data_IF_384017343151
#
_entry.id   IF_384017343151
#
_cell.length_a   1.000
_cell.length_b   1.000
_cell.length_c   1.000
_cell.angle_alpha   90.00
_cell.angle_beta   90.00
_cell.angle_gamma   90.00
#
_symmetry.space_group_name_H-M   'P 1'
#
loop_
_entity.id
_entity.type
_entity.pdbx_description
1 polymer ?
#
# COMPACT_ATOMS: atom_id res chain seq x y z
N UNK A 1 14.93 2.63 -67.53
CA UNK A 1 16.05 2.71 -66.89
C UNK A 1 15.52 3.72 -65.57
N UNK A 2 15.35 3.10 -64.78
CA UNK A 2 14.77 3.30 -63.07
C UNK A 2 15.65 3.82 -62.21
N UNK A 3 15.90 4.84 -61.37
CA UNK A 3 16.39 5.63 -60.47
C UNK A 3 15.35 4.88 -59.41
N UNK A 4 16.12 4.22 -58.19
CA UNK A 4 14.87 4.22 -57.02
C UNK A 4 15.89 4.64 -56.13
N UNK A 5 14.98 6.00 -55.41
CA UNK A 5 14.71 6.93 -54.14
C UNK A 5 14.77 6.39 -53.39
N UNK A 6 16.01 5.98 -52.68
CA UNK A 6 16.08 5.02 -51.09
C UNK A 6 15.71 6.59 -50.11
N UNK A 7 14.43 6.40 -49.33
CA UNK A 7 13.94 7.10 -48.45
C UNK A 7 15.02 6.58 -46.90
N UNK A 8 15.67 7.86 -46.46
CA UNK A 8 16.39 7.69 -45.50
C UNK A 8 15.31 7.65 -44.15
N UNK A 9 15.16 6.08 -43.27
CA UNK A 9 13.98 6.20 -42.25
C UNK A 9 15.35 7.26 -41.56
N UNK A 10 14.60 8.05 -40.88
CA UNK A 10 14.54 9.21 -39.46
C UNK A 10 15.03 7.96 -38.35
N UNK A 11 15.87 7.94 -37.47
CA UNK A 11 16.37 7.19 -36.58
C UNK A 11 15.29 7.73 -35.26
N UNK A 12 14.66 7.17 -34.59
CA UNK A 12 14.52 7.89 -33.42
C UNK A 12 15.18 7.34 -32.34
N UNK A 13 16.33 8.74 -31.97
CA UNK A 13 16.85 7.94 -30.74
C UNK A 13 16.13 8.06 -29.37
N UNK A 14 17.18 7.32 -28.68
CA UNK A 14 16.63 6.88 -27.88
C UNK A 14 15.79 7.97 -26.37
N UNK A 15 14.81 7.69 -26.47
CA UNK A 15 14.30 8.85 -25.40
C UNK A 15 14.84 8.38 -23.47
N UNK A 16 15.91 9.48 -23.49
CA UNK A 16 16.63 9.30 -21.97
C UNK A 16 15.28 9.46 -21.02
N UNK A 17 15.40 8.30 -20.49
CA UNK A 17 14.36 7.62 -19.16
C UNK A 17 14.31 8.84 -18.45
N UNK A 18 12.79 9.03 -18.03
CA UNK A 18 12.38 9.23 -17.06
C UNK A 18 12.05 7.62 -17.11
N UNK A 19 12.46 7.21 -15.81
CA UNK A 19 11.99 5.62 -15.12
C UNK A 19 10.37 5.49 -15.30
N UNK A 20 9.75 4.44 -15.66
CA UNK A 20 8.76 4.08 -15.55
C UNK A 20 7.74 3.88 -14.54
N UNK A 21 6.57 4.72 -14.36
CA UNK A 21 6.48 4.88 -12.97
C UNK A 21 6.09 3.68 -12.10
N UNK A 22 6.04 3.83 -10.88
CA UNK A 22 6.33 2.32 -10.16
C UNK A 22 7.38 1.15 -10.67
N UNK A 23 8.21 1.32 -11.30
CA UNK A 23 8.77 -0.26 -11.52
C UNK A 23 9.85 -0.41 -10.41
N UNK A 24 9.87 0.22 -9.32
CA UNK A 24 10.48 0.11 -8.00
C UNK A 24 9.69 -0.63 -7.03
N UNK A 25 7.91 -0.76 -7.76
CA UNK A 25 7.44 -1.30 -7.01
C UNK A 25 6.87 -2.61 -7.38
N UNK A 26 6.51 -3.61 -6.03
CA UNK A 26 6.26 -4.91 -6.25
C UNK A 26 4.96 -5.04 -5.36
N UNK A 27 3.90 -5.85 -6.38
CA UNK A 27 2.69 -6.20 -5.60
C UNK A 27 2.45 -7.35 -5.36
N UNK A 28 2.06 -7.58 -4.16
CA UNK A 28 1.80 -9.33 -3.49
C UNK A 28 0.49 -9.05 -2.57
N UNK A 29 0.23 -10.08 -2.75
CA UNK A 29 -1.61 -10.39 -1.60
C UNK A 29 -2.22 -8.66 -1.70
N UNK A 30 -1.76 -8.29 -0.33
CA UNK A 30 -2.71 -6.89 0.10
C UNK A 30 -1.36 -5.80 0.56
N UNK A 31 -0.11 -6.30 0.21
CA UNK A 31 1.20 -5.17 0.25
C UNK A 31 1.75 -4.92 -1.16
N UNK A 32 2.63 -4.02 -0.05
CA UNK A 32 3.54 -3.47 -1.89
C UNK A 32 4.62 -3.46 -1.42
N UNK A 33 6.04 -3.72 -1.70
CA UNK A 33 7.25 -4.13 -1.84
C UNK A 33 7.82 -2.78 -2.33
N UNK A 34 8.81 -2.00 -1.85
CA UNK A 34 9.39 -0.77 -2.07
C UNK A 34 10.80 -1.46 -2.42
N UNK A 35 11.54 -1.53 -3.44
CA UNK A 35 12.81 -2.08 -3.55
C UNK A 35 14.04 -0.94 -3.46
N UNK A 36 14.06 0.30 -3.96
CA UNK A 36 14.94 1.14 -3.41
C UNK A 36 14.56 1.57 -1.83
N UNK A 37 13.80 1.56 -1.54
CA UNK A 37 13.97 1.82 0.65
C UNK A 37 13.88 0.55 1.23
N UNK A 38 13.83 -0.86 0.87
CA UNK A 38 13.87 -2.26 0.98
C UNK A 38 12.55 -2.37 2.53
N UNK A 39 11.56 -2.13 1.60
CA UNK A 39 10.24 -1.98 2.67
C UNK A 39 9.29 -2.29 2.08
N UNK A 40 8.54 -3.37 3.15
CA UNK A 40 7.15 -4.16 2.84
C UNK A 40 6.15 -3.51 3.50
N UNK A 41 5.40 -2.78 2.89
CA UNK A 41 4.31 -1.61 3.09
C UNK A 41 2.99 -2.70 3.44
N UNK A 42 2.29 -2.98 4.64
CA UNK A 42 1.01 -2.92 4.53
C UNK A 42 0.17 -2.34 5.68
N UNK A 43 -1.60 -1.88 5.53
CA UNK A 43 -1.99 -1.08 6.26
C UNK A 43 -3.34 -1.73 6.94
N UNK A 44 -3.81 -1.25 7.59
CA UNK A 44 -4.98 -1.99 8.28
C UNK A 44 -5.44 -3.27 8.82
N UNK A 45 -4.61 -3.58 9.39
CA UNK A 45 -4.07 -4.48 10.44
C UNK A 45 -5.51 -4.97 10.84
N UNK A 46 -5.73 -4.40 12.22
CA UNK A 46 -6.95 -4.01 12.60
C UNK A 46 -7.31 -5.36 13.81
N UNK A 47 -6.15 -5.30 14.17
CA UNK A 47 -5.97 -6.93 15.54
C UNK A 47 -6.73 -6.55 16.51
N UNK A 48 -7.71 -7.88 16.87
CA UNK A 48 -8.86 -8.22 17.34
C UNK A 48 -10.00 -7.52 17.23
N UNK A 49 -10.13 -7.39 15.61
CA UNK A 49 -11.11 -6.86 14.52
C UNK A 49 -12.35 -8.41 15.48
N UNK A 50 -11.90 -9.69 15.01
CA UNK A 50 -12.18 -11.41 14.99
C UNK A 50 -13.21 -10.97 16.62
N UNK A 51 -12.78 -10.47 17.77
CA UNK A 51 -13.52 -10.53 18.87
C UNK A 51 -14.13 -9.73 18.74
N UNK A 52 -14.37 -8.10 18.17
CA UNK A 52 -15.74 -7.57 18.67
C UNK A 52 -16.41 -8.00 17.53
N UNK A 53 -16.45 -8.93 16.27
CA UNK A 53 -17.92 -9.83 15.98
C UNK A 53 -18.67 -10.86 16.78
N UNK A 54 -19.85 -10.39 16.65
CA UNK A 54 -20.56 -11.27 17.00
C UNK A 54 -20.54 -12.86 16.58
N UNK A 55 -19.63 -13.11 15.69
CA UNK A 55 -19.17 -14.59 15.56
C UNK A 55 -18.43 -15.37 15.86
N UNK A 56 -18.57 -15.93 16.58
CA UNK A 56 -17.87 -16.55 17.66
C UNK A 56 -16.81 -17.91 17.36
N UNK A 57 -15.72 -17.78 16.60
CA UNK A 57 -15.21 -18.25 15.93
C UNK A 57 -13.77 -17.05 15.41
N UNK A 58 -12.86 -16.72 16.63
CA UNK A 58 -11.86 -15.68 16.28
C UNK A 58 -10.77 -16.66 15.93
N UNK A 59 -10.69 -17.80 15.68
CA UNK A 59 -9.74 -18.94 14.84
C UNK A 59 -9.49 -18.61 14.27
N UNK A 60 -8.13 -18.18 14.27
CA UNK A 60 -7.21 -17.71 12.96
C UNK A 60 -6.48 -16.42 12.81
N UNK A 61 -7.01 -15.45 13.67
CA UNK A 61 -6.89 -13.76 13.00
C UNK A 61 -5.13 -14.22 13.32
N UNK A 62 -4.83 -13.96 14.41
CA UNK A 62 -3.01 -13.70 14.59
C UNK A 62 -2.50 -14.99 13.52
N UNK A 63 -2.84 -16.32 13.57
CA UNK A 63 -2.00 -17.13 12.57
C UNK A 63 -2.31 -16.97 11.06
N UNK A 64 -3.25 -16.22 10.69
CA UNK A 64 -3.27 -15.85 9.39
C UNK A 64 -2.43 -14.81 8.89
N UNK A 65 -2.57 -13.82 10.21
CA UNK A 65 -1.51 -12.88 9.77
C UNK A 65 -0.61 -12.84 10.09
N UNK A 66 0.13 -13.80 10.97
CA UNK A 66 1.68 -14.19 10.66
C UNK A 66 2.00 -14.99 10.01
N UNK A 67 1.43 -15.98 9.43
CA UNK A 67 1.55 -16.82 8.31
C UNK A 67 1.56 -15.58 7.13
N UNK A 68 1.13 -14.97 6.49
CA UNK A 68 0.63 -13.94 5.66
C UNK A 68 2.04 -13.08 5.87
N UNK A 69 2.22 -12.19 6.78
CA UNK A 69 3.29 -11.90 6.86
C UNK A 69 4.52 -12.57 6.59
N UNK A 70 4.87 -13.74 7.15
CA UNK A 70 5.88 -14.25 7.03
C UNK A 70 6.06 -15.06 5.48
N UNK A 71 5.10 -15.05 4.86
CA UNK A 71 5.23 -15.42 3.48
C UNK A 71 5.42 -14.40 2.39
N UNK A 72 5.44 -12.92 3.15
CA UNK A 72 5.50 -11.95 1.98
C UNK A 72 7.29 -11.44 2.66
N UNK A 73 7.34 -11.98 3.87
CA UNK A 73 9.01 -11.88 4.11
C UNK A 73 9.72 -12.74 3.76
N UNK A 74 9.42 -13.81 3.31
CA UNK A 74 10.10 -14.95 2.82
C UNK A 74 9.99 -14.78 1.16
N UNK A 75 9.13 -13.77 0.83
CA UNK A 75 9.34 -13.45 -0.58
C UNK A 75 10.15 -12.58 -1.02
N UNK A 76 10.20 -11.71 -0.11
CA UNK A 76 11.11 -10.14 -0.91
C UNK A 76 12.02 -9.61 0.52
N UNK A 77 12.10 -10.51 1.38
CA UNK A 77 13.47 -10.43 2.54
C UNK A 77 13.52 -9.03 2.55
N UNK A 78 12.52 -8.14 3.19
CA UNK A 78 12.74 -6.95 3.49
C UNK A 78 13.48 -6.32 4.32
N UNK A 79 14.22 -5.41 4.38
CA UNK A 79 14.36 -5.11 5.99
C UNK A 79 13.81 -4.40 6.70
N UNK A 80 12.82 -3.41 6.30
CA UNK A 80 11.68 -3.03 7.13
C UNK A 80 10.14 -3.74 6.66
N UNK A 81 9.50 -3.91 7.64
CA UNK A 81 8.21 -3.91 7.78
C UNK A 81 6.96 -2.64 8.04
N UNK A 82 6.67 -1.95 7.08
CA UNK A 82 5.59 -0.79 7.75
C UNK A 82 4.21 -0.96 8.01
N UNK A 83 3.48 -1.02 8.95
CA UNK A 83 2.34 -0.89 9.02
C UNK A 83 1.52 0.26 8.69
N UNK A 84 1.07 0.94 7.76
CA UNK A 84 0.82 2.35 7.63
C UNK A 84 -1.51 2.04 8.08
N UNK A 85 -0.64 2.30 9.70
CA UNK A 85 -2.00 2.83 10.37
C UNK A 85 -3.16 1.65 10.71
N UNK A 86 -3.90 2.05 11.76
CA UNK A 86 -5.13 0.96 11.57
C UNK A 86 -4.82 -0.22 12.04
N UNK A 87 -3.33 -0.16 13.16
CA UNK A 87 -2.79 -1.69 13.95
C UNK A 87 -4.04 -2.23 14.26
N UNK A 88 -4.38 -1.68 15.49
CA UNK A 88 -5.37 -2.28 16.27
C UNK A 88 -6.67 -1.85 16.08
N UNK A 89 -7.90 -2.73 16.66
CA UNK A 89 -9.42 -2.51 16.05
C UNK A 89 -10.03 -1.62 16.63
N UNK A 90 -9.83 -1.76 18.18
CA UNK A 90 -10.50 -1.11 19.55
C UNK A 90 -9.81 0.18 19.69
N UNK A 91 -10.93 1.45 20.24
CA UNK A 91 -10.30 2.52 20.73
C UNK A 91 -9.77 2.42 21.93
N UNK A 92 -10.51 1.85 22.53
CA UNK A 92 -10.08 2.51 24.22
C UNK A 92 -9.11 1.86 25.21
N UNK A 93 -9.25 0.11 24.70
CA UNK A 93 -8.51 -0.90 25.16
C UNK A 93 -8.09 -2.06 24.24
N UNK A 94 -7.02 -2.23 24.05
CA UNK A 94 -5.90 -3.79 23.27
C UNK A 94 -5.98 -4.66 24.69
N UNK A 95 -7.14 -5.69 24.16
CA UNK A 95 -7.02 -7.06 24.44
C UNK A 95 -5.55 -7.68 24.94
N UNK A 96 -5.83 -8.76 25.57
CA UNK A 96 -4.34 -9.70 25.55
C UNK A 96 -4.15 -10.22 24.07
N UNK A 97 -5.28 -10.66 23.61
CA UNK A 97 -5.18 -11.64 22.43
C UNK A 97 -4.98 -10.71 21.08
N UNK A 98 -4.78 -9.42 21.27
CA UNK A 98 -4.44 -8.34 20.49
C UNK A 98 -3.18 -8.35 21.03
N UNK A 99 -2.38 -8.02 22.22
CA UNK A 99 -0.80 -7.55 22.53
C UNK A 99 -0.36 -9.21 21.59
N UNK A 100 -0.80 -10.20 22.31
CA UNK A 100 -0.12 -11.32 22.10
C UNK A 100 -0.12 -11.63 20.31
N UNK A 101 -1.12 -10.83 19.42
CA UNK A 101 -0.49 -10.90 18.02
C UNK A 101 0.57 -9.68 17.72
N UNK A 102 0.24 -8.63 18.34
CA UNK A 102 1.61 -8.03 18.03
C UNK A 102 2.74 -8.47 18.05
N UNK A 103 3.10 -9.16 19.10
CA UNK A 103 4.51 -9.51 19.52
C UNK A 103 4.59 -10.56 18.71
N UNK A 104 3.73 -11.50 18.28
CA UNK A 104 3.93 -12.72 17.52
C UNK A 104 4.34 -11.55 16.04
N UNK A 105 3.61 -10.95 15.61
CA UNK A 105 4.03 -10.31 14.19
C UNK A 105 5.43 -9.57 14.54
N UNK A 106 6.12 -8.97 15.59
CA UNK A 106 7.00 -8.62 16.22
C UNK A 106 8.11 -9.43 15.47
N UNK A 107 8.07 -10.71 16.57
CA UNK A 107 8.54 -11.98 16.31
C UNK A 107 9.08 -12.45 15.50
N UNK A 108 7.72 -12.73 14.16
CA UNK A 108 7.84 -12.41 12.80
C UNK A 108 9.11 -11.91 12.01
N UNK A 109 8.79 -10.65 12.21
CA UNK A 109 9.94 -9.84 11.44
C UNK A 109 11.02 -9.65 11.78
N UNK A 110 11.49 -9.72 13.60
CA UNK A 110 12.34 -9.94 13.93
C UNK A 110 13.46 -11.59 13.71
N UNK A 111 12.83 -12.46 13.61
CA UNK A 111 13.55 -13.78 13.29
C UNK A 111 13.65 -13.80 11.89
N UNK A 112 13.23 -12.94 10.91
CA UNK A 112 13.87 -12.66 9.45
C UNK A 112 15.11 -11.70 9.23
N UNK A 113 15.18 -10.82 10.63
CA UNK A 113 16.13 -9.53 10.21
C UNK A 113 15.55 -8.57 9.88
N UNK A 114 14.03 -8.04 9.81
CA UNK A 114 13.24 -6.95 9.71
C UNK A 114 12.57 -6.45 10.91
N UNK A 115 12.85 -5.30 10.64
CA UNK A 115 12.43 -4.01 11.41
C UNK A 115 11.32 -4.16 11.30
N UNK A 116 10.47 -3.43 12.29
CA UNK A 116 9.01 -3.43 12.57
C UNK A 116 8.50 -1.94 12.97
N UNK A 117 8.05 -1.16 11.99
CA UNK A 117 7.67 0.04 11.93
C UNK A 117 6.39 0.52 12.57
N UNK A 118 5.62 1.51 12.59
CA UNK A 118 4.19 1.09 13.14
C UNK A 118 3.94 2.76 12.58
N UNK A 119 2.95 3.14 12.10
CA UNK A 119 2.18 4.54 11.57
C UNK A 119 0.65 4.26 12.80
N UNK A 120 0.73 5.61 12.88
CA UNK A 120 -0.85 5.76 13.90
C UNK A 120 -2.02 5.69 12.67
N UNK A 121 -3.07 5.13 12.97
CA UNK A 121 -3.84 5.43 12.20
C UNK A 121 -5.20 5.80 13.43
N UNK A 122 -6.05 6.53 12.92
CA UNK A 122 -7.46 6.59 13.67
C UNK A 122 -8.43 5.59 14.50
N UNK A 123 -8.00 4.31 14.39
CA UNK A 123 -7.89 3.52 15.44
C UNK A 123 -7.27 3.32 16.59
N UNK A 124 -5.99 3.93 16.26
CA UNK A 124 -4.62 3.62 17.20
C UNK A 124 -4.40 4.30 18.27
N UNK A 125 -5.79 4.94 18.95
CA UNK A 125 -5.41 5.84 20.40
C UNK A 125 -5.13 4.54 21.29
N UNK A 126 -5.51 3.69 21.61
CA UNK A 126 -5.02 3.01 22.68
C UNK A 126 -3.60 1.88 22.46
N UNK A 127 -3.16 2.50 21.37
CA UNK A 127 -2.16 1.38 20.77
C UNK A 127 -0.30 2.07 21.66
N UNK A 128 -0.29 3.08 22.28
CA UNK A 128 0.67 3.17 22.85
C UNK A 128 0.09 2.07 24.16
N UNK A 129 -0.46 1.80 24.66
CA UNK A 129 -0.69 1.26 25.68
C UNK A 129 -0.46 0.00 25.54
N UNK A 130 -0.39 -0.70 24.50
CA UNK A 130 0.29 -2.54 24.11
C UNK A 130 1.40 -2.56 23.32
N UNK A 131 2.10 -1.15 22.61
CA UNK A 131 3.48 -1.37 22.06
C UNK A 131 4.16 -0.99 22.89
N UNK A 132 5.37 -1.07 23.15
CA UNK A 132 6.92 -0.87 23.64
C UNK A 132 7.52 0.62 22.95
N UNK A 133 7.69 -0.15 21.43
CA UNK A 133 8.21 0.70 19.97
C UNK A 133 7.31 2.10 19.75
N UNK A 134 8.19 2.58 19.19
CA UNK A 134 7.90 3.86 18.66
C UNK A 134 6.17 3.64 17.74
N UNK A 135 5.23 4.87 17.65
CA UNK A 135 4.49 5.00 16.63
C UNK A 135 4.51 6.08 15.86
N UNK A 136 4.61 6.51 15.08
CA UNK A 136 4.85 7.51 14.05
C UNK A 136 3.51 7.82 13.43
N UNK A 137 3.17 9.30 13.39
CA UNK A 137 2.40 9.81 12.77
C UNK A 137 2.72 9.60 11.19
N UNK A 138 3.85 9.96 10.93
CA UNK A 138 4.02 9.46 9.11
C UNK A 138 5.61 8.65 9.03
N UNK A 139 5.68 8.46 8.45
CA UNK A 139 7.26 7.46 7.92
C UNK A 139 7.74 8.07 7.09
N UNK A 140 9.30 8.54 6.88
CA UNK A 140 9.87 8.63 4.85
C UNK A 140 10.65 7.58 5.61
N UNK A 141 10.75 7.39 4.04
CA UNK A 141 11.39 5.75 3.77
C UNK A 141 12.02 6.69 2.04
N UNK A 142 13.42 6.50 1.91
CA UNK A 142 14.84 6.80 0.99
C UNK A 142 14.86 8.61 1.43
N UNK A 143 15.52 9.24 0.36
CA UNK A 143 15.91 9.84 0.57
C UNK A 143 17.18 11.28 1.12
N UNK A 144 17.33 9.96 1.75
CA UNK A 144 19.18 9.98 2.68
C UNK A 144 20.23 11.22 1.71
N UNK A 145 19.86 12.08 2.18
CA UNK A 145 20.96 13.36 1.47
C UNK A 145 20.28 14.83 1.84
N UNK A 146 20.80 16.12 2.34
CA UNK A 146 20.90 17.56 2.14
C UNK A 146 20.56 17.49 0.46
N UNK A 147 19.25 18.27 -0.16
CA UNK A 147 19.01 18.10 -1.48
C UNK A 147 20.19 19.72 -1.56
N UNK A 148 21.42 19.30 -1.69
CA UNK A 148 22.72 20.19 -2.25
C UNK A 148 22.73 19.33 -3.48
N UNK A 149 22.16 20.18 -4.79
CA UNK A 149 22.46 19.87 -6.14
C UNK A 149 22.99 18.58 -6.39
N UNK A 150 22.50 17.81 -7.07
CA UNK A 150 22.93 16.49 -8.16
C UNK A 150 22.71 15.49 -7.96
N UNK A 151 22.89 14.65 -6.68
CA UNK A 151 23.10 13.20 -7.03
C UNK A 151 21.78 12.82 -5.56
N UNK A 152 20.53 12.51 -5.56
CA UNK A 152 19.76 11.22 -5.18
C UNK A 152 19.05 10.44 -5.90
N UNK A 153 19.44 9.38 -5.78
CA UNK A 153 19.01 8.83 -7.24
C UNK A 153 17.62 7.43 -6.53
N UNK A 154 17.50 8.06 -4.95
CA UNK A 154 16.49 7.20 -4.73
C UNK A 154 14.90 8.42 -3.55
N UNK A 155 13.72 8.02 -4.72
CA UNK A 155 12.54 8.39 -4.40
C UNK A 155 12.06 8.45 -3.05
N UNK A 156 11.56 9.72 -2.45
CA UNK A 156 11.43 10.22 -1.18
C UNK A 156 10.23 9.57 -1.35
N UNK A 157 9.83 8.39 -0.58
CA UNK A 157 8.17 7.78 0.08
C UNK A 157 7.80 8.46 1.41
N UNK A 158 6.90 8.79 1.52
CA UNK A 158 6.26 9.04 3.01
C UNK A 158 4.40 7.79 2.99
N UNK A 159 5.03 7.29 4.23
CA UNK A 159 3.70 6.32 4.50
C UNK A 159 3.22 6.72 5.68
N UNK A 160 1.89 7.39 5.43
CA UNK A 160 0.95 7.07 6.87
C UNK A 160 -0.78 6.71 6.45
N UNK A 161 -1.21 6.75 7.66
CA UNK A 161 -2.23 6.68 7.59
C UNK A 161 -3.41 6.71 6.40
N UNK A 162 -3.38 7.90 5.95
CA UNK A 162 -4.42 8.75 4.70
C UNK A 162 -5.45 9.17 5.48
N UNK A 163 -6.31 9.15 6.68
CA UNK A 163 -7.09 9.90 7.30
C UNK A 163 -7.06 11.42 6.99
N UNK A 164 -5.64 12.02 7.38
CA UNK A 164 -5.30 13.09 7.49
C UNK A 164 -3.85 13.37 6.62
N UNK A 165 -4.06 14.62 6.11
CA UNK A 165 -3.03 14.87 5.33
C UNK A 165 -1.66 15.15 5.96
N UNK A 166 -0.64 14.21 5.13
CA UNK A 166 0.95 14.35 5.71
C UNK A 166 1.41 15.55 5.61
N UNK A 167 2.06 16.13 6.63
CA UNK A 167 3.19 17.15 6.70
C UNK A 167 4.33 17.17 5.88
N UNK A 168 5.18 15.66 6.12
CA UNK A 168 6.56 15.96 5.37
C UNK A 168 5.65 15.66 3.47
N UNK A 169 6.79 16.55 2.64
CA UNK A 169 6.65 16.25 1.20
C UNK A 169 7.42 15.13 0.80
N UNK A 170 6.77 14.43 -0.15
CA UNK A 170 7.08 13.47 -1.47
C UNK A 170 6.70 13.42 -2.77
N UNK A 171 8.07 12.10 -2.90
CA UNK A 171 7.84 12.30 -4.37
C UNK A 171 6.70 11.01 -4.60
N UNK A 172 6.69 10.43 -3.53
CA UNK A 172 5.30 8.84 -3.49
C UNK A 172 4.95 9.01 -1.82
N UNK A 173 3.49 8.63 -2.09
CA UNK A 173 2.45 8.75 -0.74
C UNK A 173 2.28 6.96 -0.93
N UNK A 174 1.71 6.41 0.41
CA UNK A 174 1.50 4.86 0.44
C UNK A 174 0.66 5.25 1.78
N UNK A 175 -1.00 5.27 1.29
CA UNK A 175 -1.59 5.11 2.37
C UNK A 175 -2.62 4.14 2.89
N UNK A 176 -3.31 3.44 3.84
CA UNK A 176 -4.60 2.61 4.28
C UNK A 176 -5.52 3.34 4.43
N UNK A 177 -5.94 3.34 5.02
CA UNK A 177 -7.41 4.06 5.15
C UNK A 177 -9.00 3.69 4.58
N UNK A 178 -8.78 3.90 3.16
CA UNK A 178 -9.85 3.36 2.24
C UNK A 178 -10.40 2.48 1.88
N UNK A 179 -9.46 1.06 2.52
CA UNK A 179 -9.85 -0.37 2.46
C UNK A 179 -10.40 -0.69 0.78
N UNK A 180 -9.69 0.04 -0.43
CA UNK A 180 -9.98 -0.70 -1.52
C UNK A 180 -10.46 -2.01 -1.87
N UNK A 181 -11.62 -2.07 -2.56
CA UNK A 181 -11.75 -3.60 -3.24
C UNK A 181 -12.36 -2.69 -4.34
N UNK A 182 -12.43 -4.17 -5.71
CA UNK A 182 -12.77 -3.71 -6.82
C UNK A 182 -14.15 -4.82 -7.09
N UNK A 183 -15.45 -4.47 -7.58
CA UNK A 183 -16.23 -5.84 -8.19
C UNK A 183 -15.83 -6.15 -9.61
N UNK A 184 -15.78 -7.29 -9.89
CA UNK A 184 -15.78 -7.84 -10.74
C UNK A 184 -16.40 -9.20 -10.68
N UNK A 185 -17.30 -9.34 -11.91
CA UNK A 185 -18.47 -10.33 -12.35
C UNK A 185 -18.95 -10.78 -10.68
N UNK A 186 -19.35 -9.90 -9.49
CA UNK A 186 -20.19 -9.89 -8.72
C UNK A 186 -18.81 -10.48 -7.69
N UNK A 187 -17.88 -10.65 -7.75
CA UNK A 187 -16.49 -11.16 -6.53
C UNK A 187 -16.43 -9.68 -6.36
N UNK A 188 -16.51 -8.87 -4.94
CA UNK A 188 -15.58 -8.36 -4.53
C UNK A 188 -14.03 -8.64 -4.18
N UNK A 189 -12.85 -8.06 -4.72
CA UNK A 189 -11.78 -8.44 -4.81
C UNK A 189 -10.80 -6.96 -4.43
N UNK A 190 -10.32 -7.16 -3.08
CA UNK A 190 -9.33 -6.27 -2.55
C UNK A 190 -8.07 -5.61 -3.83
N UNK A 191 -7.74 -4.20 -4.00
CA UNK A 191 -7.04 -3.92 -4.99
C UNK A 191 -6.21 -2.75 -4.60
N UNK A 192 -4.47 -2.64 -4.53
CA UNK A 192 -4.12 -1.33 -4.63
C UNK A 192 -4.49 -0.56 -5.64
N UNK A 193 -5.37 0.80 -5.32
CA UNK A 193 -4.90 1.99 -6.10
C UNK A 193 -4.11 2.26 -6.37
N UNK A 194 -3.84 3.35 -7.68
CA UNK A 194 -2.53 3.56 -8.08
C UNK A 194 -2.84 4.40 -8.71
N UNK A 195 -1.76 5.83 -8.06
CA UNK A 195 -2.21 7.10 -9.14
C UNK A 195 -1.02 8.21 -9.34
N UNK A 196 -0.58 8.69 -10.55
CA UNK A 196 0.60 9.27 -10.67
C UNK A 196 0.56 10.29 -10.84
N UNK A 197 0.92 11.45 -9.78
CA UNK A 197 1.46 12.89 -10.04
C UNK A 197 0.02 13.37 -9.06
N UNK A 198 -1.18 12.50 -8.48
CA UNK A 198 -2.41 12.71 -8.48
C UNK A 198 -2.57 13.21 -7.19
N UNK A 199 -1.52 13.18 -6.33
CA UNK A 199 -1.70 14.27 -4.97
C UNK A 199 -0.40 15.09 -5.16
N UNK A 200 -0.59 16.11 -5.22
CA UNK A 200 0.41 17.71 -4.73
C UNK A 200 1.62 17.35 -5.98
N UNK A 201 1.64 16.78 -7.13
CA UNK A 201 2.16 16.32 -7.96
C UNK A 201 3.08 15.13 -7.66
N UNK A 202 2.90 14.34 -6.90
CA UNK A 202 3.17 13.56 -6.48
C UNK A 202 2.37 12.07 -6.61
N UNK A 203 2.83 10.72 -7.04
CA UNK A 203 2.81 9.35 -6.94
C UNK A 203 1.74 8.87 -5.74
N UNK A 204 0.90 7.96 -5.59
CA UNK A 204 -0.03 7.66 -4.79
C UNK A 204 -0.57 6.48 -4.68
N UNK A 205 0.31 5.72 -3.41
CA UNK A 205 -0.82 4.16 -3.54
C UNK A 205 -1.40 4.15 -2.39
N UNK A 206 -2.80 3.51 -2.92
CA UNK A 206 -3.82 3.37 -1.35
C UNK A 206 -4.10 2.01 -1.40
N UNK A 207 -3.84 1.10 0.00
CA UNK A 207 -3.39 -0.10 0.07
C UNK A 207 -4.95 -0.60 0.50
N UNK A 208 -5.05 -1.97 0.33
CA UNK A 208 -6.44 -2.37 0.67
C UNK A 208 -6.00 -2.33 2.25
N UNK A 209 -7.12 -3.25 3.03
CA UNK A 209 -7.12 -3.68 4.63
C UNK A 209 -6.27 -4.98 4.62
N UNK A 210 -4.94 -4.76 5.26
CA UNK A 210 -4.55 -6.16 4.98
C UNK A 210 -5.27 -7.46 5.66
N UNK A 211 -6.23 -7.15 6.98
CA UNK A 211 -6.88 -7.75 7.42
C UNK A 211 -8.10 -8.46 6.68
N UNK A 212 -8.20 -10.17 6.69
CA UNK A 212 -9.30 -10.31 5.82
C UNK A 212 -10.82 -9.87 6.21
N UNK A 213 -11.05 -9.58 7.52
CA UNK A 213 -12.05 -9.05 8.28
C UNK A 213 -12.86 -7.97 7.95
N UNK A 214 -12.01 -6.82 7.18
CA UNK A 214 -12.70 -5.69 6.96
C UNK A 214 -13.50 -5.96 5.59
N UNK A 215 -14.87 -5.24 4.92
CA UNK A 215 -15.28 -5.62 3.73
C UNK A 215 -14.74 -4.87 2.68
N UNK A 216 -14.17 -3.70 3.03
CA UNK A 216 -13.24 -2.79 2.41
C UNK A 216 -14.47 -1.67 1.49
N UNK A 217 -14.15 -1.02 1.07
CA UNK A 217 -15.07 0.06 -0.08
C UNK A 217 -14.93 -0.13 -1.77
N UNK A 218 -15.90 -0.36 -1.91
CA UNK A 218 -15.38 -0.99 -3.27
C UNK A 218 -15.68 0.35 -4.49
N UNK A 219 -15.04 0.26 -5.09
CA UNK A 219 -14.02 1.65 -6.28
C UNK A 219 -14.69 1.50 -7.61
N UNK A 220 -15.68 0.78 -7.40
CA UNK A 220 -16.29 0.74 -8.84
C UNK A 220 -17.10 2.51 -8.99
N UNK A 221 -18.11 2.46 -7.56
CA UNK A 221 -18.84 4.02 -7.93
C UNK A 221 -18.07 5.08 -7.59
N UNK A 222 -16.46 5.10 -7.38
CA UNK A 222 -15.91 5.80 -6.81
C UNK A 222 -15.08 7.33 -7.15
N UNK A 223 -15.84 7.29 -8.95
CA UNK A 223 -15.39 7.92 -9.36
C UNK A 223 -16.52 9.44 -8.92
N UNK A 224 -17.86 8.98 -8.74
CA UNK A 224 -19.28 9.56 -8.47
C UNK A 224 -19.34 9.96 -7.21
N UNK A 225 -18.84 8.92 -6.30
CA UNK A 225 -19.19 8.58 -4.74
C UNK A 225 -17.70 9.76 -4.03
N UNK A 226 -16.37 9.45 -4.59
CA UNK A 226 -15.32 9.93 -3.73
C UNK A 226 -15.15 8.69 -3.22
N UNK A 227 -14.05 8.89 -2.19
CA UNK A 227 -12.93 7.94 -1.44
C UNK A 227 -12.37 8.92 -0.48
N UNK A 228 -13.01 8.91 1.06
CA UNK A 228 -12.55 9.24 2.18
C UNK A 228 -11.11 9.49 2.18
N UNK A 229 -10.49 9.91 1.92
CA UNK A 229 -9.03 10.57 2.47
C UNK A 229 -8.63 11.59 1.61
N UNK A 230 -7.93 12.96 2.12
CA UNK A 230 -7.29 14.08 1.32
C UNK A 230 -6.61 13.93 0.79
N UNK A 231 -5.85 12.67 0.85
CA UNK A 231 -4.79 12.59 -0.36
C UNK A 231 -5.59 11.97 -1.63
N UNK A 232 -6.95 11.77 -1.99
CA UNK A 232 -7.27 11.43 -3.14
C UNK A 232 -8.50 12.52 -3.85
N UNK A 233 -8.07 13.73 -4.60
CA UNK A 233 -8.79 14.38 -4.41
C UNK A 233 -9.47 13.94 -6.23
N UNK A 234 -8.83 13.21 -6.91
CA UNK A 234 -10.02 12.38 -8.05
C UNK A 234 -9.53 11.19 -7.84
N UNK A 235 -10.73 10.85 -7.56
CA UNK A 235 -10.28 8.90 -8.20
C UNK A 235 -10.67 8.54 -9.24
N UNK A 236 -11.33 9.24 -10.11
CA UNK A 236 -11.10 9.03 -11.30
C UNK A 236 -9.49 8.96 -12.36
N UNK A 237 -8.74 9.58 -11.56
CA UNK A 237 -7.42 9.09 -12.21
C UNK A 237 -7.21 7.84 -11.79
N UNK A 238 -7.23 7.45 -10.87
CA UNK A 238 -6.79 5.48 -9.38
C UNK A 238 -6.44 4.80 -10.65
N UNK A 239 -5.81 3.77 -10.57
CA UNK A 239 -5.96 2.48 -11.34
C UNK A 239 -6.03 1.47 -10.47
N UNK A 240 -6.87 0.67 -10.24
CA UNK A 240 -6.73 -0.61 -9.58
C UNK A 240 -5.80 -1.49 -10.20
N UNK A 241 -5.54 -2.37 -9.35
CA UNK A 241 -4.10 -3.50 -9.27
C UNK A 241 -4.60 -4.55 -8.57
N UNK A 242 -5.60 -5.51 -8.98
CA UNK A 242 -5.82 -7.10 -8.32
C UNK A 242 -4.32 -8.00 -7.83
N UNK A 243 -4.10 -8.45 -7.39
CA UNK A 243 -3.36 -9.33 -7.16
C UNK A 243 -3.92 -10.74 -7.53
N UNK A 244 -3.08 -11.37 -8.19
CA UNK A 244 -3.82 -12.53 -8.31
C UNK A 244 -3.01 -14.24 -7.79
N UNK A 245 -3.60 -14.47 -6.70
CA UNK A 245 -3.26 -15.26 -6.03
C UNK A 245 -2.59 -16.73 -6.68
N UNK A 246 -3.62 -17.07 -7.44
CA UNK A 246 -3.53 -18.60 -7.89
C UNK A 246 -2.50 -18.09 -9.63
N UNK A 247 -2.34 -16.80 -9.97
CA UNK A 247 -1.07 -16.90 -10.92
C UNK A 247 0.46 -15.84 -10.20
N UNK A 248 0.24 -15.95 -9.06
CA UNK A 248 1.30 -15.52 -8.31
C UNK A 248 1.65 -13.92 -8.87
N UNK A 249 0.95 -13.08 -9.68
CA UNK A 249 1.36 -12.15 -10.26
C UNK A 249 -0.23 -10.99 -10.29
N UNK A 250 0.59 -9.61 -10.18
CA UNK A 250 -0.63 -8.59 -10.37
C UNK A 250 -1.13 -7.96 -11.71
N UNK A 251 -2.54 -8.08 -11.71
CA UNK A 251 -3.55 -7.64 -12.80
C UNK A 251 -3.93 -6.42 -12.40
N UNK A 252 -3.39 -5.43 -13.36
CA UNK A 252 -3.74 -3.78 -14.00
C UNK A 252 -4.72 -3.47 -14.43
N UNK A 253 -5.54 -3.07 -13.80
CA UNK A 253 -6.32 -2.13 -15.25
C UNK A 253 -6.40 -0.89 -15.25
N UNK A 254 -6.98 -0.19 -16.19
CA UNK A 254 -7.08 1.32 -16.55
C UNK A 254 -7.48 2.02 -15.16
N UNK A 255 -7.28 3.28 -15.67
CA UNK A 255 -8.10 4.19 -14.31
C UNK A 255 -9.55 4.25 -14.31
N UNK A 256 -9.84 4.91 -13.01
CA UNK A 256 -11.26 3.87 -12.53
C UNK A 256 -12.31 5.06 -13.67
N UNK A 257 -11.66 6.78 -13.93
CA UNK A 257 -12.15 7.18 -15.15
C UNK A 257 -12.78 6.75 -16.34
N UNK A 258 -11.78 5.43 -16.99
CA UNK A 258 -11.96 4.61 -18.19
C UNK A 258 -13.14 4.19 -17.84
N UNK A 259 -13.57 3.30 -16.81
CA UNK A 259 -14.38 1.88 -16.45
C UNK A 259 -15.82 2.34 -17.35
N UNK A 260 -16.24 3.92 -17.30
CA UNK A 260 -17.43 4.31 -17.74
C UNK A 260 -17.37 4.11 -19.56
N UNK A 261 -16.70 3.40 -19.92
CA UNK A 261 -15.86 3.75 -21.33
C UNK A 261 -16.45 2.64 -21.94
N UNK A 262 -16.15 1.09 -20.64
CA UNK A 262 -16.06 -0.29 -21.17
C UNK A 262 -17.10 -0.97 -20.99
N UNK A 263 -18.41 -0.65 -20.15
CA UNK A 263 -19.42 -0.96 -20.27
C UNK A 263 -20.65 -0.43 -21.34
#
# INVERSE_FOLDING_TARGET
MTGRDAEAGAGVGPETGAGTPFSDVAFAERAVYLSEADALVVADLHVGRGEASAVSLPLGERADLVDRIGALLDRFDPATVVVAGDVVHTFDRVSDRAREALDALRDACGARGAALELVAGNHDAALADAWDGPVREELVLGGSGDREAGVSDTSRTVVCHGHEAPSAAADRYVIGHVHPTIEIEGDRRPCVLRGEGTYRGADLLVLPAFTRLAPGVAVNDAVSAGLDSPLVGDAAALAPIVYDADRGEPLRFPPLGAFDRLL
#
